data_IF_963092802619
#
_entry.id   IF_963092802619
#
_cell.length_a   1.000
_cell.length_b   1.000
_cell.length_c   1.000
_cell.angle_alpha   90.00
_cell.angle_beta   90.00
_cell.angle_gamma   90.00
#
_symmetry.space_group_name_H-M   'P 1'
#
loop_
_entity.id
_entity.type
_entity.pdbx_description
1 polymer ?
#
# COMPACT_ATOMS: atom_id res chain seq x y z
N UNK A 1 -7.69 -19.23 8.92
CA UNK A 1 -7.88 -18.52 9.38
C UNK A 1 -6.87 -17.18 8.85
N UNK A 2 -7.39 -16.09 8.28
CA UNK A 2 -6.61 -15.33 7.83
C UNK A 2 -5.55 -14.36 8.72
N UNK A 3 -4.68 -14.35 8.49
CA UNK A 3 -3.42 -13.25 9.64
C UNK A 3 -3.36 -11.86 9.08
N UNK A 4 -3.71 -11.31 10.91
CA UNK A 4 -3.32 -10.10 10.98
C UNK A 4 -2.19 -9.49 10.24
N UNK A 5 -1.90 -8.63 10.01
CA UNK A 5 -0.35 -7.88 9.28
C UNK A 5 -0.53 -6.39 10.54
N UNK A 6 -0.97 -6.44 11.84
CA UNK A 6 -0.50 -5.29 12.33
C UNK A 6 -0.96 -3.79 12.12
N UNK A 7 -0.20 -2.62 12.82
CA UNK A 7 -1.13 -1.28 12.72
C UNK A 7 0.62 -1.02 12.02
N UNK A 8 0.30 -0.21 11.18
CA UNK A 8 1.18 0.88 9.75
C UNK A 8 1.23 2.45 10.01
N UNK A 9 1.28 3.47 10.77
CA UNK A 9 1.39 4.96 9.94
C UNK A 9 -0.30 5.23 10.28
N UNK A 10 -1.26 4.50 11.81
CA UNK A 10 -2.56 5.11 11.75
C UNK A 10 -3.53 4.10 10.56
N UNK A 11 -2.66 3.13 10.33
CA UNK A 11 -3.42 2.10 9.48
C UNK A 11 -3.49 0.34 9.94
N UNK A 12 -4.64 -0.04 10.52
CA UNK A 12 -4.30 -1.57 10.49
C UNK A 12 -4.30 -2.12 9.13
N UNK A 13 -3.71 -3.06 8.77
CA UNK A 13 -3.70 -4.45 8.42
C UNK A 13 -4.34 -5.59 8.15
N UNK A 14 -5.59 -5.54 8.15
CA UNK A 14 -6.38 -6.30 8.71
C UNK A 14 -6.59 -7.58 8.07
N UNK A 15 -5.92 -8.08 7.34
CA UNK A 15 -5.76 -9.34 6.16
C UNK A 15 -4.36 -9.37 5.69
N UNK A 16 -3.79 -10.69 5.43
CA UNK A 16 -2.95 -11.12 5.07
C UNK A 16 -3.54 -12.30 4.43
N UNK A 17 -2.98 -12.47 2.83
CA UNK A 17 -3.80 -13.74 2.05
C UNK A 17 -3.08 -15.08 2.95
N UNK A 18 -2.95 -15.84 2.07
CA UNK A 18 -2.32 -17.75 2.63
C UNK A 18 -0.73 -17.55 1.98
N UNK A 19 -0.18 -17.87 2.15
CA UNK A 19 1.60 -17.86 1.49
C UNK A 19 2.22 -16.88 2.05
N UNK A 20 1.57 -15.72 2.30
CA UNK A 20 2.39 -14.85 2.50
C UNK A 20 3.54 -15.11 3.87
N UNK A 21 4.78 -14.71 3.22
CA UNK A 21 6.40 -14.93 4.17
C UNK A 21 5.95 -14.49 5.59
N UNK A 22 6.62 -15.26 6.65
CA UNK A 22 6.29 -14.91 8.01
C UNK A 22 7.42 -13.59 7.95
N UNK A 23 8.68 -13.31 7.44
CA UNK A 23 9.29 -12.31 7.55
C UNK A 23 8.33 -11.15 7.49
N UNK A 24 8.56 -9.87 8.58
CA UNK A 24 7.68 -8.78 8.34
C UNK A 24 8.91 -7.65 8.76
N UNK A 25 9.02 -6.65 8.06
CA UNK A 25 10.04 -5.50 8.29
C UNK A 25 9.78 -4.31 8.01
N UNK A 26 9.98 -3.31 8.93
CA UNK A 26 9.36 -1.81 8.78
C UNK A 26 10.48 -0.95 8.43
N UNK A 27 10.62 0.25 7.80
CA UNK A 27 11.34 1.09 7.48
C UNK A 27 10.64 2.62 7.15
N UNK A 28 10.90 3.29 7.14
CA UNK A 28 11.16 4.87 6.81
C UNK A 28 11.77 5.60 5.52
N UNK A 29 11.45 6.32 4.51
CA UNK A 29 12.30 6.61 3.35
C UNK A 29 11.70 7.74 3.01
N UNK A 30 12.26 8.79 2.26
CA UNK A 30 12.05 9.84 2.37
C UNK A 30 12.38 10.12 0.39
N UNK A 31 11.35 10.39 -0.55
CA UNK A 31 11.88 10.70 -1.48
C UNK A 31 11.01 11.67 -2.02
N UNK A 32 11.23 12.50 -3.13
CA UNK A 32 10.72 13.75 -2.97
C UNK A 32 9.55 14.52 -2.50
N UNK A 33 10.13 14.92 -0.97
CA UNK A 33 9.15 15.41 -0.05
C UNK A 33 8.50 14.28 0.43
N UNK A 34 8.38 13.37 -0.25
CA UNK A 34 7.01 12.64 0.11
C UNK A 34 7.57 11.20 1.36
N UNK A 35 7.65 11.64 2.91
CA UNK A 35 7.97 10.20 3.62
C UNK A 35 6.96 8.97 3.01
N UNK A 36 7.23 8.07 3.38
CA UNK A 36 7.25 6.65 3.22
C UNK A 36 7.54 5.89 4.72
N UNK A 37 6.26 5.33 5.07
CA UNK A 37 5.87 4.71 6.35
C UNK A 37 5.95 3.20 5.67
N UNK A 38 6.80 1.89 5.45
CA UNK A 38 6.12 0.80 4.93
C UNK A 38 6.73 -0.55 5.64
N UNK A 39 6.11 -0.90 5.50
CA UNK A 39 6.45 -2.59 6.06
C UNK A 39 6.26 -3.76 4.51
N UNK A 40 6.93 -4.65 5.03
CA UNK A 40 7.42 -5.55 3.68
C UNK A 40 7.09 -6.89 4.39
N UNK A 41 6.61 -7.67 3.68
CA UNK A 41 6.56 -9.34 3.96
C UNK A 41 7.02 -9.92 2.84
N UNK A 42 8.23 -10.86 3.74
CA UNK A 42 9.29 -11.76 2.54
C UNK A 42 9.17 -12.75 3.15
N UNK A 43 9.69 -13.89 2.00
CA UNK A 43 9.65 -15.34 2.69
C UNK A 43 11.05 -15.56 2.14
N UNK A 44 11.77 -16.82 2.60
CA UNK A 44 13.20 -16.99 2.18
C UNK A 44 13.19 -17.73 1.42
N UNK A 45 13.43 -17.75 0.01
CA UNK A 45 13.57 -18.57 -1.34
C UNK A 45 15.03 -19.46 -1.16
N UNK A 46 15.67 -20.03 -2.34
CA UNK A 46 17.08 -20.78 -2.06
C UNK A 46 18.21 -19.59 -2.74
N UNK A 47 17.34 -18.67 -3.41
CA UNK A 47 18.77 -17.19 -3.78
C UNK A 47 18.64 -16.22 -3.10
N UNK A 48 17.69 -16.41 -2.42
CA UNK A 48 17.74 -15.02 -1.04
C UNK A 48 16.27 -15.00 -0.71
N UNK A 49 15.54 -13.57 -1.07
CA UNK A 49 14.15 -12.93 -0.18
C UNK A 49 13.13 -12.94 -1.29
N UNK A 50 12.43 -13.17 -1.23
CA UNK A 50 11.27 -12.36 -2.13
C UNK A 50 10.11 -11.72 -1.44
N UNK A 51 10.06 -10.88 -2.06
CA UNK A 51 8.97 -9.64 -1.19
C UNK A 51 7.20 -10.44 -1.92
N UNK A 52 7.11 -10.45 -0.74
CA UNK A 52 5.44 -10.99 -1.11
C UNK A 52 3.99 -10.14 -1.32
N UNK A 53 4.68 -9.14 -0.29
CA UNK A 53 3.53 -8.10 -0.35
C UNK A 53 3.93 -6.71 0.90
N UNK A 54 3.89 -5.76 -0.10
CA UNK A 54 4.37 -4.08 0.19
C UNK A 54 2.92 -3.38 0.97
N UNK A 55 3.59 -2.45 2.09
CA UNK A 55 2.48 -1.76 2.08
C UNK A 55 3.23 -0.15 2.67
N UNK A 56 2.93 0.49 2.11
CA UNK A 56 3.19 2.05 2.27
C UNK A 56 2.25 2.84 2.50
N UNK A 57 2.08 3.57 3.34
CA UNK A 57 1.70 5.04 4.12
C UNK A 57 2.40 6.30 3.51
N UNK A 58 2.00 6.86 2.67
CA UNK A 58 2.64 7.91 2.12
C UNK A 58 1.99 9.27 3.03
N UNK A 59 3.33 10.12 3.47
CA UNK A 59 2.61 11.42 3.48
C UNK A 59 3.49 12.27 2.62
N UNK A 60 2.84 13.80 2.49
CA UNK A 60 3.53 14.27 1.58
C UNK A 60 2.75 15.75 1.05
N UNK A 61 3.13 17.18 1.01
CA UNK A 61 1.63 17.83 1.15
C UNK A 61 1.49 18.20 -0.81
N UNK A 62 1.95 17.39 -0.97
CA UNK A 62 1.70 17.53 -2.56
C UNK A 62 0.93 16.41 -2.87
N UNK A 63 0.04 15.73 -2.10
CA UNK A 63 -0.55 14.36 -2.23
C UNK A 63 -1.92 14.87 -2.19
N UNK A 64 -2.20 15.72 -2.94
CA UNK A 64 -3.59 16.44 -2.48
C UNK A 64 -4.84 16.15 -2.84
N UNK A 65 -4.68 15.04 -3.97
CA UNK A 65 -5.81 14.41 -4.84
C UNK A 65 -5.06 12.83 -5.45
N UNK A 66 -6.40 12.54 -5.99
CA UNK A 66 -5.96 11.11 -6.53
C UNK A 66 -5.09 10.94 -7.67
N UNK A 67 -5.16 12.02 -8.62
CA UNK A 67 -4.55 11.91 -9.89
C UNK A 67 -3.20 12.57 -9.27
N UNK A 68 -2.71 13.23 -8.27
CA UNK A 68 -1.27 14.13 -7.91
C UNK A 68 -0.85 12.49 -7.19
N UNK A 69 -1.57 11.53 -6.68
CA UNK A 69 -1.06 10.75 -5.88
C UNK A 69 -0.51 9.36 -6.88
N UNK A 70 -1.50 9.32 -8.17
CA UNK A 70 -0.84 8.30 -9.73
C UNK A 70 0.43 9.13 -10.27
N UNK A 71 0.49 10.30 -10.55
CA UNK A 71 1.89 10.80 -11.19
C UNK A 71 2.88 10.78 -10.11
N UNK A 72 2.60 11.04 -8.90
CA UNK A 72 3.82 10.50 -7.48
C UNK A 72 4.30 9.57 -8.36
N UNK A 73 3.35 8.59 -7.44
CA UNK A 73 3.76 6.92 -7.68
C UNK A 73 4.18 6.56 -9.08
N UNK A 74 3.60 7.16 -9.80
CA UNK A 74 4.19 6.37 -11.39
C UNK A 74 5.94 7.17 -11.65
N UNK A 75 5.92 8.02 -11.19
CA UNK A 75 7.48 8.82 -10.94
C UNK A 75 8.08 7.90 -10.28
N UNK A 76 7.66 7.64 -9.15
CA UNK A 76 8.66 6.77 -8.00
C UNK A 76 9.04 5.66 -8.70
N UNK A 77 7.62 4.64 -8.86
CA UNK A 77 8.25 3.07 -9.97
C UNK A 77 9.07 3.33 -11.29
N UNK A 78 9.21 4.80 -11.78
CA UNK A 78 9.63 4.81 -13.16
C UNK A 78 9.04 4.54 -14.44
N UNK A 79 7.65 4.36 -13.79
CA UNK A 79 6.69 3.91 -15.10
C UNK A 79 5.98 5.09 -16.20
N UNK A 80 5.56 5.07 -16.92
CA UNK A 80 4.74 5.79 -17.66
C UNK A 80 3.06 6.35 -16.83
N UNK A 81 2.58 7.25 -16.35
CA UNK A 81 1.36 7.53 -15.57
C UNK A 81 0.44 7.09 -16.48
N UNK A 82 0.71 7.12 -17.92
CA UNK A 82 -0.74 7.36 -18.90
C UNK A 82 -0.81 5.95 -19.43
N UNK A 83 -0.24 5.39 -19.11
CA UNK A 83 0.40 4.09 -19.85
C UNK A 83 -0.41 2.96 -18.76
N UNK A 84 -0.13 3.33 -17.41
CA UNK A 84 -0.83 2.63 -16.25
C UNK A 84 -2.48 2.71 -16.62
N UNK A 85 -2.89 1.05 -16.62
CA UNK A 85 -3.84 0.43 -17.04
C UNK A 85 -4.60 0.46 -15.77
N UNK A 86 -5.22 1.18 -14.93
CA UNK A 86 -5.43 1.12 -13.58
C UNK A 86 -6.99 1.51 -13.57
N UNK A 87 -8.11 1.22 -12.77
CA UNK A 87 -9.48 1.03 -12.73
C UNK A 87 -10.03 1.80 -11.45
N UNK A 88 -10.69 2.41 -11.59
CA UNK A 88 -11.64 3.35 -10.18
C UNK A 88 -11.89 2.39 -9.43
N UNK A 89 -11.40 2.30 -7.76
CA UNK A 89 -12.15 1.73 -6.68
C UNK A 89 -12.59 2.04 -5.53
N UNK A 90 -13.67 2.40 -4.94
CA UNK A 90 -14.38 2.98 -3.77
C UNK A 90 -13.51 2.05 -2.77
N UNK A 91 -12.45 2.83 -1.67
CA UNK A 91 -11.83 2.43 -0.19
C UNK A 91 -12.74 3.51 0.33
N UNK A 92 -13.25 2.75 1.52
CA UNK A 92 -14.25 3.08 2.75
C UNK A 92 -12.98 4.34 2.70
N UNK A 93 -11.56 4.74 2.92
CA UNK A 93 -10.86 6.01 3.51
C UNK A 93 -11.24 7.28 2.58
N UNK A 94 -11.46 6.86 0.94
CA UNK A 94 -11.26 7.90 0.00
C UNK A 94 -11.27 6.86 -1.40
N UNK A 95 -11.38 8.12 -2.18
CA UNK A 95 -11.07 7.27 -3.95
C UNK A 95 -9.90 6.36 -4.20
N UNK A 96 -9.70 5.66 -4.85
CA UNK A 96 -8.51 4.84 -5.36
C UNK A 96 -8.74 4.38 -6.48
N UNK A 97 -6.72 3.61 -6.90
CA UNK A 97 -7.16 3.33 -8.54
C UNK A 97 -6.92 1.82 -8.12
N UNK A 98 -6.87 0.72 -8.77
CA UNK A 98 -6.58 -0.97 -8.79
C UNK A 98 -6.03 -1.26 -10.32
N UNK A 99 -5.25 -1.95 -9.86
CA UNK A 99 -4.82 -2.94 -11.22
C UNK A 99 -4.23 -4.70 -10.80
N UNK A 100 -3.93 -5.30 -11.56
CA UNK A 100 -3.95 -6.55 -11.10
C UNK A 100 -2.97 -6.57 -9.98
N UNK A 101 -1.76 -6.56 -9.67
CA UNK A 101 -0.99 -5.86 -8.76
C UNK A 101 -0.46 -5.02 -8.03
N UNK A 102 -1.26 -3.74 -7.99
CA UNK A 102 -1.12 -2.83 -7.12
C UNK A 102 -2.21 -2.22 -6.65
N UNK A 103 -2.97 -1.22 -5.07
CA UNK A 103 -3.22 -0.08 -5.78
C UNK A 103 -3.05 0.37 -4.54
N UNK A 104 -3.63 1.44 -4.96
CA UNK A 104 -3.39 2.86 -3.93
C UNK A 104 -4.66 3.74 -3.73
N UNK A 105 -4.74 4.29 -2.69
CA UNK A 105 -5.84 5.32 -2.48
C UNK A 105 -5.62 6.71 -1.63
N UNK A 106 -6.71 8.12 -1.95
CA UNK A 106 -6.03 9.05 -1.27
C UNK A 106 -6.98 8.94 0.00
N UNK A 107 -6.02 8.62 1.05
CA UNK A 107 -6.69 8.47 2.47
C UNK A 107 -7.34 9.76 2.97
N UNK A 108 -6.66 10.74 2.46
CA UNK A 108 -7.02 12.12 3.44
C UNK A 108 -6.07 13.38 2.41
N UNK A 109 -5.86 14.46 2.45
CA UNK A 109 -5.06 15.72 1.95
C UNK A 109 -4.28 15.41 2.64
N UNK A 110 -2.93 14.96 2.12
CA UNK A 110 -1.64 14.89 2.45
C UNK A 110 -1.49 13.29 2.60
N UNK A 111 -1.81 12.36 2.55
CA UNK A 111 -1.86 11.36 3.20
C UNK A 111 -2.74 10.13 2.26
N UNK A 112 -1.69 9.18 1.87
CA UNK A 112 -2.41 7.88 0.70
C UNK A 112 -1.52 6.96 1.51
N UNK A 113 -2.23 6.00 0.98
CA UNK A 113 -1.48 4.81 1.08
C UNK A 113 -1.56 3.41 -0.28
N UNK A 114 -0.41 3.07 -0.34
CA UNK A 114 -0.37 2.03 -1.44
C UNK A 114 0.20 0.82 -1.70
N UNK A 115 -0.25 0.06 -1.86
CA UNK A 115 -0.02 -1.83 -1.90
C UNK A 115 0.41 -2.48 -3.08
N UNK A 116 1.15 -3.34 -3.03
CA UNK A 116 1.95 -4.03 -4.13
C UNK A 116 2.00 -5.44 -3.38
N UNK A 117 1.32 -5.86 -4.12
CA UNK A 117 1.41 -7.94 -3.90
C UNK A 117 2.52 -8.51 -4.65
N UNK A 118 2.82 -9.04 -4.51
CA UNK A 118 3.34 -10.29 -5.94
C UNK A 118 2.36 -11.03 -6.57
N UNK A 119 2.27 -10.99 -7.55
CA UNK A 119 1.08 -11.69 -8.19
C UNK A 119 1.05 -12.95 -8.44
N UNK A 120 2.50 -14.10 -8.09
CA UNK A 120 2.32 -15.36 -7.66
C UNK A 120 1.73 -15.76 -6.09
N UNK A 121 1.62 -15.05 -5.31
CA UNK A 121 1.14 -14.67 -4.21
C UNK A 121 -0.63 -14.66 -4.00
N UNK A 122 -1.04 -13.48 -4.92
CA UNK A 122 -2.22 -13.33 -4.87
C UNK A 122 -2.57 -12.56 -6.12
N UNK A 123 -3.49 -13.06 -6.71
CA UNK A 123 -4.33 -12.26 -7.67
C UNK A 123 -5.15 -10.99 -7.42
N UNK A 124 -5.71 -10.78 -8.28
CA UNK A 124 -6.62 -9.51 -8.88
C UNK A 124 -8.01 -9.78 -7.00
N UNK A 125 -8.25 -10.69 -7.30
CA UNK A 125 -9.12 -10.88 -5.93
C UNK A 125 -8.75 -11.26 -4.77
N UNK A 126 -7.14 -11.48 -4.62
CA UNK A 126 -6.45 -11.80 -3.46
C UNK A 126 -5.91 -9.97 -3.16
N UNK A 127 -5.56 -9.10 -4.15
CA UNK A 127 -4.97 -7.93 -4.30
C UNK A 127 -6.70 -6.84 -3.26
N UNK A 128 -7.58 -7.48 -3.68
CA UNK A 128 -8.79 -6.43 -3.48
C UNK A 128 -9.19 -7.16 -1.83
N UNK A 129 -8.81 -8.32 -1.88
CA UNK A 129 -9.40 -8.50 -0.15
C UNK A 129 -7.92 -7.75 0.75
N UNK A 130 -7.03 -7.83 0.51
CA UNK A 130 -5.79 -7.13 1.47
C UNK A 130 -6.46 -5.75 1.23
N UNK A 131 -6.53 -4.81 0.12
CA UNK A 131 -7.07 -3.18 0.56
C UNK A 131 -8.28 -3.30 1.05
N UNK A 132 -9.04 -4.03 0.98
CA UNK A 132 -10.05 -4.01 1.86
C UNK A 132 -10.26 -4.40 3.25
N UNK A 133 -8.56 -5.12 3.82
CA UNK A 133 -8.55 -4.72 4.90
C UNK A 133 -7.75 -4.00 5.29
N UNK A 134 -7.11 -3.08 4.82
CA UNK A 134 -5.98 -1.94 5.47
C UNK A 134 -7.67 -0.86 5.43
N UNK A 135 -7.53 -0.52 6.58
CA UNK A 135 -8.64 0.34 7.31
C UNK A 135 -7.50 1.75 8.68
N UNK A 136 -8.12 2.77 8.00
CA UNK A 136 -8.12 3.87 9.51
C UNK A 136 -7.98 3.38 10.56
N UNK A 137 -6.84 3.19 11.90
CA UNK A 137 -7.24 2.91 12.72
C UNK A 137 -7.99 4.13 13.72
N UNK A 138 -8.60 3.12 14.83
CA UNK A 138 -9.58 4.37 15.23
C UNK A 138 -8.59 4.81 16.46
N UNK A 139 -7.64 6.03 16.15
CA UNK A 139 -7.11 6.17 17.00
C UNK A 139 -6.06 7.98 16.56
N UNK A 140 -5.79 7.67 15.15
CA UNK A 140 -5.27 8.91 15.08
C UNK A 140 -5.87 10.20 15.37
N UNK A 141 -6.58 10.51 15.76
CA UNK A 141 -7.02 12.17 16.76
C UNK A 141 -5.89 12.67 17.31
N UNK A 142 -4.99 13.74 16.90
CA UNK A 142 -4.68 14.79 17.44
C UNK A 142 -4.38 14.95 18.82
N UNK A 143 -2.53 14.72 19.26
CA UNK A 143 -1.83 14.90 19.87
C UNK A 143 -1.83 16.91 19.63
N UNK A 144 -2.40 17.33 21.14
CA UNK A 144 -2.55 18.94 20.93
C UNK A 144 -1.21 19.56 21.37
#
# INVERSE_FOLDING_TARGET
MARDGGELAGFRIGYLPPGIGELASDFATEWEDVRFVSRVWERQVEDGYRVDLRVHVLHGERLTELAAVREFLAEYHERDAAAWELVDFAHPDGPGLIGDAEAFWLAGTGVAVNVLVDPDTADADGLRAIVEGVRRSPGGAVED
#
